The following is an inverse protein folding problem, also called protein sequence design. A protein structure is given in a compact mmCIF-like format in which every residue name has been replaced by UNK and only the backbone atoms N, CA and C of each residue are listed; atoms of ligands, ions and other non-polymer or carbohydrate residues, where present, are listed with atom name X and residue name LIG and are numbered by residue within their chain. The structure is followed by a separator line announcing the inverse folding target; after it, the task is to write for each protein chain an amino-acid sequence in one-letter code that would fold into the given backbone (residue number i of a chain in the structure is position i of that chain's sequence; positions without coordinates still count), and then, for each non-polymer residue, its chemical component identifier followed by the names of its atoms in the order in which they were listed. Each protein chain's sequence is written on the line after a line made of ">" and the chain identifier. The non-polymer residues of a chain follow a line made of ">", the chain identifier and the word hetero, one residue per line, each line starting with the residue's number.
data_IF_719348268711
#
_entry.id   IF_719348268711
#
_cell.length_a   1.000
_cell.length_b   1.000
_cell.length_c   1.000
_cell.angle_alpha   90.00
_cell.angle_beta   90.00
_cell.angle_gamma   90.00
#
_symmetry.space_group_name_H-M   'P 1'
#
loop_
_entity.id
_entity.type
_entity.pdbx_description
1 polymer ?
#
# COMPACT_ATOMS: atom_id res chain seq x y z
N UNK A 1 -15.48 -16.91 -9.68
CA UNK A 1 -14.89 -16.49 -8.37
C UNK A 1 -15.41 -15.82 -8.01
N UNK A 2 -15.54 -15.39 -6.65
CA UNK A 2 -16.64 -14.50 -5.98
C UNK A 2 -15.70 -13.01 -6.28
N UNK A 3 -16.62 -12.18 -6.16
CA UNK A 3 -16.19 -10.49 -6.25
C UNK A 3 -15.43 -10.13 -5.25
N UNK A 4 -14.19 -9.43 -4.95
CA UNK A 4 -13.64 -9.14 -4.18
C UNK A 4 -13.97 -7.36 -3.92
N UNK A 5 -15.25 -7.32 -2.86
CA UNK A 5 -15.65 -6.29 -2.38
C UNK A 5 -14.86 -5.68 -2.39
N UNK A 6 -14.39 -4.27 -2.01
CA UNK A 6 -13.29 -3.37 -1.22
C UNK A 6 -14.57 -2.99 -0.46
N UNK A 7 -14.41 -2.82 1.25
CA UNK A 7 -15.01 -2.35 2.32
C UNK A 7 -14.23 -1.49 2.53
N UNK A 8 -13.20 -0.75 2.47
CA UNK A 8 -12.28 0.30 2.83
C UNK A 8 -11.26 0.89 2.56
N UNK A 9 -10.56 2.26 2.04
CA UNK A 9 -9.80 2.59 1.30
C UNK A 9 -8.88 3.61 2.46
N UNK A 10 -7.86 2.47 3.03
CA UNK A 10 -6.92 2.99 3.94
C UNK A 10 -5.66 3.82 3.66
N UNK A 11 -5.32 5.20 3.44
CA UNK A 11 -4.20 5.78 2.81
C UNK A 11 -3.33 6.95 3.58
N UNK A 12 -2.20 7.11 3.00
CA UNK A 12 -1.32 8.29 3.80
C UNK A 12 -2.22 9.32 3.55
N UNK A 13 -2.00 10.49 3.75
CA UNK A 13 -2.31 12.21 3.55
C UNK A 13 -0.98 13.28 3.07
N UNK A 14 0.51 12.11 3.21
CA UNK A 14 1.55 12.81 2.79
C UNK A 14 2.19 11.51 2.42
N UNK A 15 3.63 11.96 2.37
CA UNK A 15 4.67 10.64 2.40
C UNK A 15 4.81 10.04 3.15
N UNK A 16 4.93 8.79 3.12
CA UNK A 16 4.68 7.58 4.42
C UNK A 16 5.74 7.53 5.37
N UNK A 17 5.72 7.41 6.21
CA UNK A 17 6.25 7.52 7.87
C UNK A 17 5.55 6.18 8.58
N UNK A 18 6.98 5.78 9.33
CA UNK A 18 6.62 4.63 10.11
C UNK A 18 5.39 5.53 10.91
N UNK A 19 4.31 4.39 10.62
CA UNK A 19 2.96 4.35 11.28
C UNK A 19 2.41 4.28 10.83
N UNK A 20 0.90 3.80 11.72
CA UNK A 20 -0.64 3.08 11.56
C UNK A 20 -1.68 3.65 11.29
N UNK A 21 -2.26 3.21 10.61
CA UNK A 21 -3.54 3.55 9.86
C UNK A 21 -4.49 2.87 10.23
N UNK A 22 -5.67 3.36 11.41
CA UNK A 22 -6.61 2.85 12.03
C UNK A 22 -7.64 3.00 11.15
N UNK A 23 -8.75 2.15 11.21
CA UNK A 23 -9.91 2.66 10.32
C UNK A 23 -10.94 1.48 11.46
N UNK A 24 -12.17 1.53 11.04
CA UNK A 24 -13.16 1.20 11.25
C UNK A 24 -14.22 0.67 10.38
N UNK A 25 -14.82 -0.15 10.40
CA UNK A 25 -15.96 -1.00 9.16
C UNK A 25 -16.70 -1.52 10.01
N UNK A 26 -18.10 -1.44 9.58
CA UNK A 26 -19.18 -1.91 9.59
C UNK A 26 -19.04 -1.82 11.62
N UNK A 27 -18.00 -1.31 12.76
CA UNK A 27 -17.89 -2.07 14.23
C UNK A 27 -16.61 -2.87 14.16
N UNK A 28 -16.38 -3.12 13.06
CA UNK A 28 -15.38 -3.83 13.27
C UNK A 28 -13.80 -3.04 13.37
N UNK A 29 -12.66 -3.14 14.28
CA UNK A 29 -11.36 -2.32 14.03
C UNK A 29 -10.35 -2.71 13.76
N UNK A 30 -9.86 -2.27 12.54
CA UNK A 30 -8.73 -2.46 12.15
C UNK A 30 -7.92 -1.67 11.67
N UNK A 31 -6.38 -2.22 11.38
CA UNK A 31 -5.57 -1.10 11.17
C UNK A 31 -4.38 -1.50 10.08
N UNK A 32 -3.45 -0.46 9.24
CA UNK A 32 -2.55 -0.80 8.54
C UNK A 32 -1.46 -0.23 9.35
N UNK A 33 -0.33 -1.00 9.45
CA UNK A 33 0.93 -0.38 9.90
C UNK A 33 2.12 -0.32 8.94
N UNK A 34 2.35 0.52 8.69
CA UNK A 34 3.31 0.79 7.50
C UNK A 34 4.66 1.43 8.41
N UNK A 35 5.93 0.47 7.45
CA UNK A 35 7.03 0.74 8.04
C UNK A 35 8.24 0.96 6.64
N UNK A 36 8.39 2.03 6.94
CA UNK A 36 9.97 2.69 5.57
C UNK A 36 11.05 2.46 6.36
N UNK A 37 11.20 1.36 5.29
CA UNK A 37 12.49 0.23 5.11
C UNK A 37 13.58 1.24 4.26
N UNK A 38 13.35 2.10 3.97
CA UNK A 38 14.45 2.49 3.15
C UNK A 38 14.33 4.39 2.58
N UNK A 39 15.37 5.57 3.34
CA UNK A 39 15.21 6.31 2.34
C UNK A 39 16.52 6.87 1.29
N UNK A 40 16.41 8.40 0.42
CA UNK A 40 16.94 8.49 -0.10
C UNK A 40 17.96 9.34 0.68
N UNK A 41 18.92 10.36 -0.21
CA UNK A 41 19.74 11.40 0.75
C UNK A 41 19.13 12.56 1.27
N UNK A 42 18.06 12.47 0.63
CA UNK A 42 17.04 14.09 1.01
C UNK A 42 16.14 13.53 1.98
N UNK A 43 16.17 12.29 2.60
CA UNK A 43 15.10 11.50 3.66
C UNK A 43 13.96 10.89 3.04
N UNK A 44 13.69 10.82 1.38
CA UNK A 44 12.49 10.76 1.08
C UNK A 44 12.19 9.20 1.19
N UNK A 45 10.83 8.91 0.90
CA UNK A 45 10.74 7.13 1.43
C UNK A 45 10.91 6.70 -0.07
N UNK A 46 11.89 5.46 0.40
CA UNK A 46 12.03 4.82 -1.21
C UNK A 46 11.47 3.45 -1.17
N UNK A 47 11.13 3.21 -0.20
CA UNK A 47 10.44 1.58 0.33
C UNK A 47 10.06 1.77 1.14
N UNK A 48 8.75 0.61 1.51
CA UNK A 48 8.14 0.02 2.67
C UNK A 48 7.64 -1.19 2.78
N UNK A 49 7.55 -1.63 3.94
CA UNK A 49 6.86 -2.58 4.48
C UNK A 49 5.03 -2.91 4.71
N UNK A 50 4.18 -3.45 4.86
CA UNK A 50 3.08 -3.32 5.69
C UNK A 50 2.74 -4.69 6.01
N UNK A 51 1.70 -4.28 7.24
CA UNK A 51 1.14 -5.55 7.95
C UNK A 51 -0.22 -4.97 8.22
N UNK A 52 -1.44 -5.90 8.10
CA UNK A 52 -2.74 -5.18 8.44
C UNK A 52 -3.02 -6.66 10.24
N UNK A 53 -3.98 -5.49 10.82
CA UNK A 53 -4.61 -6.55 11.88
C UNK A 53 -6.07 -6.06 12.31
N UNK A 54 -6.16 -6.79 12.69
CA UNK A 54 -8.26 -7.13 12.53
C UNK A 54 -8.31 -7.78 11.85
N UNK A 55 -9.81 -8.26 11.58
CA UNK A 55 -10.36 -9.21 10.84
C UNK A 55 -10.10 -8.84 9.25
N UNK A 56 -9.25 -7.81 8.94
CA UNK A 56 -9.12 -7.46 7.32
C UNK A 56 -8.16 -7.58 6.82
N UNK A 57 -7.67 -7.68 5.46
CA UNK A 57 -6.78 -8.08 4.90
C UNK A 57 -6.64 -7.15 3.04
N UNK A 58 -5.64 -6.79 2.66
CA UNK A 58 -5.28 -6.04 1.83
C UNK A 58 -5.74 -6.89 0.63
N UNK A 59 -6.66 -6.42 -0.78
CA UNK A 59 -6.67 -6.74 -2.06
C UNK A 59 -5.96 -6.54 -3.31
N UNK A 60 -5.19 -4.58 -2.67
CA UNK A 60 -4.51 -4.35 -3.75
C UNK A 60 -3.91 -3.18 -3.06
N UNK A 61 -2.55 -2.48 -3.22
CA UNK A 61 -1.77 -1.20 -2.79
C UNK A 61 -1.49 -0.41 -4.31
N UNK A 62 -1.69 0.46 -3.98
CA UNK A 62 -1.45 2.30 -5.03
C UNK A 62 -0.24 3.06 -3.94
N UNK A 63 0.87 2.51 -4.89
CA UNK A 63 2.34 3.21 -4.96
C UNK A 63 2.37 4.48 -5.17
N UNK A 64 2.46 5.67 -4.84
CA UNK A 64 2.40 6.70 -5.91
C UNK A 64 3.92 7.44 -5.39
N UNK A 65 4.70 7.83 -6.37
CA UNK A 65 5.71 8.85 -6.65
C UNK A 65 6.38 9.52 -7.90
N UNK A 66 7.79 10.18 -7.51
CA UNK A 66 8.18 10.64 -8.92
C UNK A 66 7.59 11.88 -9.05
N UNK A 67 8.39 12.74 -10.29
CA UNK A 67 7.69 14.04 -10.51
C UNK A 67 6.52 14.13 -11.11
N UNK A 68 5.56 14.57 -10.55
CA UNK A 68 4.23 15.04 -10.62
C UNK A 68 3.78 15.02 -11.83
N UNK A 69 4.41 15.62 -12.98
CA UNK A 69 4.51 16.36 -13.96
C UNK A 69 4.98 15.54 -15.17
N UNK A 70 5.20 14.67 -15.05
CA UNK A 70 5.24 13.39 -15.66
C UNK A 70 4.43 12.44 -16.26
N UNK A 71 3.67 12.65 -17.13
CA UNK A 71 2.44 11.97 -17.76
C UNK A 71 2.61 10.51 -17.90
N UNK A 72 4.13 10.01 -17.82
CA UNK A 72 4.04 8.50 -18.16
C UNK A 72 4.79 8.20 -16.32
N UNK A 73 4.64 9.08 -15.69
CA UNK A 73 5.35 8.21 -14.03
C UNK A 73 3.94 8.37 -13.67
N UNK A 74 3.51 7.16 -13.50
CA UNK A 74 2.31 6.67 -12.61
C UNK A 74 2.66 5.59 -11.51
N UNK A 75 1.89 5.88 -10.73
CA UNK A 75 1.66 4.69 -9.19
C UNK A 75 1.55 3.36 -9.52
N UNK A 76 3.04 2.84 -8.73
CA UNK A 76 2.70 0.91 -8.83
C UNK A 76 1.30 0.62 -8.21
N UNK A 77 0.84 -0.44 -9.34
CA UNK A 77 0.11 -1.38 -8.56
C UNK A 77 0.20 -2.89 -7.86
N UNK A 78 -0.13 -2.85 -6.96
CA UNK A 78 0.68 -4.23 -6.53
C UNK A 78 -1.09 -5.10 -6.17
N UNK A 79 -1.69 -5.73 -6.88
CA UNK A 79 -2.48 -6.33 -6.95
C UNK A 79 -2.98 -8.13 -6.29
N UNK A 80 -3.36 -8.27 -5.53
CA UNK A 80 -3.15 -9.59 -4.75
C UNK A 80 -4.50 -10.11 -4.88
N UNK A 81 -5.59 -9.81 -5.64
CA UNK A 81 -6.83 -10.25 -6.31
C UNK A 81 -6.51 -11.41 -7.01
N UNK A 82 -5.10 -12.01 -7.63
CA UNK A 82 -4.41 -13.05 -7.84
C UNK A 82 -4.12 -13.63 -7.34
N UNK A 83 -3.48 -13.52 -5.78
CA UNK A 83 -2.77 -14.53 -5.19
C UNK A 83 -4.10 -15.99 -5.19
N UNK A 84 -3.83 -16.87 -4.56
CA UNK A 84 -4.44 -18.19 -4.77
C UNK A 84 -5.94 -17.77 -3.53
N UNK A 85 -5.50 -16.47 -2.38
CA UNK A 85 -6.49 -16.66 -1.04
C UNK A 85 -6.67 -14.89 -2.05
N UNK A 86 -6.64 -14.54 -2.75
CA UNK A 86 -7.30 -13.23 -3.26
C UNK A 86 -6.93 -11.78 -2.75
N UNK A 87 -6.50 -11.99 -1.33
CA UNK A 87 -5.74 -11.23 -0.40
C UNK A 87 -4.36 -11.40 0.73
N UNK A 88 -3.67 -10.67 0.82
CA UNK A 88 -2.71 -10.29 1.75
C UNK A 88 -2.59 -9.71 3.12
N UNK A 89 -2.34 -10.28 3.92
CA UNK A 89 -1.92 -9.70 5.71
C UNK A 89 -0.94 -8.68 5.70
N UNK A 90 0.16 -8.69 4.75
CA UNK A 90 1.28 -7.96 5.32
C UNK A 90 2.20 -8.31 3.92
N UNK A 91 3.18 -7.68 3.32
CA UNK A 91 4.06 -7.85 1.85
C UNK A 91 5.01 -6.98 2.60
N UNK A 92 5.80 -7.11 1.94
CA UNK A 92 7.39 -6.37 2.16
C UNK A 92 8.15 -5.48 0.71
N UNK A 93 8.98 -5.18 1.15
CA UNK A 93 9.70 -3.51 -0.36
C UNK A 93 9.03 -3.59 -1.15
N UNK A 94 7.62 -2.58 -0.42
CA UNK A 94 7.11 -2.02 -1.74
C UNK A 94 7.53 -0.95 -2.25
N UNK A 95 7.88 -0.35 -3.37
CA UNK A 95 8.33 0.91 -4.10
C UNK A 95 7.18 1.66 -4.67
N UNK A 96 7.57 2.84 -4.98
CA UNK A 96 6.74 3.89 -6.21
C UNK A 96 7.63 3.46 -7.24
N UNK A 97 7.26 3.34 -8.47
CA UNK A 97 8.47 3.41 -9.71
C UNK A 97 9.55 3.37 -9.85
N UNK A 98 10.23 3.05 -11.12
CA UNK A 98 11.72 3.67 -11.24
C UNK A 98 12.07 4.91 -11.51
N UNK A 99 12.70 5.43 -11.61
CA UNK A 99 13.21 6.80 -12.10
C UNK A 99 13.31 6.48 -14.03
N UNK A 100 12.50 7.13 -14.25
CA UNK A 100 12.51 6.90 -16.24
C UNK A 100 13.91 6.56 -16.75
N UNK A 101 14.73 8.13 -15.95
CA UNK A 101 16.10 7.84 -16.09
C UNK A 101 17.19 6.87 -15.33
N UNK A 102 16.99 6.00 -14.50
CA UNK A 102 17.33 5.09 -14.36
C UNK A 102 17.21 3.92 -13.43
N UNK A 103 17.95 3.23 -12.69
CA UNK A 103 17.40 1.84 -12.15
C UNK A 103 17.05 2.11 -10.74
N UNK A 104 16.95 3.13 -9.86
CA UNK A 104 16.61 3.64 -8.50
C UNK A 104 15.40 3.60 -8.85
N UNK A 105 14.54 3.75 -7.63
CA UNK A 105 13.16 4.09 -6.88
C UNK A 105 13.16 5.79 -7.14
N UNK A 106 12.14 6.15 -7.67
CA UNK A 106 11.37 7.80 -6.97
C UNK A 106 11.18 7.63 -5.37
N UNK A 107 11.27 8.78 -5.11
CA UNK A 107 10.51 9.37 -3.73
C UNK A 107 8.99 9.04 -3.47
N UNK A 108 8.62 7.82 -2.62
CA UNK A 108 7.45 7.95 -2.16
C UNK A 108 6.30 8.94 -1.90
N UNK A 109 5.57 9.66 -2.58
CA UNK A 109 4.70 10.86 -2.67
C UNK A 109 3.54 10.31 -1.55
N UNK A 110 2.79 8.86 -1.68
CA UNK A 110 1.17 8.88 -1.17
C UNK A 110 1.11 7.10 -1.15
N UNK A 111 0.96 6.51 -0.12
CA UNK A 111 -0.10 5.14 -0.79
C UNK A 111 -0.99 4.90 -0.37
N UNK A 112 -1.87 4.03 -0.79
CA UNK A 112 -3.10 3.98 -1.10
C UNK A 112 -3.69 2.24 -0.96
N UNK A 113 -4.56 1.49 0.43
CA UNK A 113 -4.51 0.52 0.53
C UNK A 113 -6.24 -0.09 0.40
N UNK A 114 -6.55 -1.09 -0.93
CA UNK A 114 -7.68 -1.24 -1.20
C UNK A 114 -7.92 -2.41 0.05
N UNK A 115 -8.75 -2.09 1.33
CA UNK A 115 -9.15 -3.15 2.03
C UNK A 115 -10.16 -4.23 1.87
N UNK A 116 -10.23 -5.44 2.30
CA UNK A 116 -10.90 -6.07 2.38
C UNK A 116 -11.36 -6.69 3.47
N UNK A 117 -12.34 -7.70 3.71
CA UNK A 117 -12.59 -8.40 5.14
C UNK A 117 -11.60 -9.46 4.68
N UNK A 118 -11.01 -10.08 6.15
CA UNK A 118 -10.62 -11.41 5.78
C UNK A 118 -11.23 -12.79 6.01
N UNK A 119 -10.85 -13.27 4.74
CA UNK A 119 -11.95 -14.36 4.20
C UNK A 119 -11.54 -16.07 5.05
N UNK A 120 -10.49 -15.44 5.61
CA UNK A 120 -9.33 -16.73 6.89
C UNK A 120 -10.63 -16.78 7.45
N UNK A 121 -11.44 -15.63 8.39
CA UNK A 121 -11.80 -15.07 9.64
C UNK A 121 -13.05 -15.47 9.56
N UNK A 122 -14.17 -15.61 8.22
CA UNK A 122 -16.03 -15.53 8.35
C UNK A 122 -16.01 -17.16 7.98
#
# INVERSE_FOLDING_TARGET
>A
MPELDFVHEADTENEPTDETLAFTVNGQQGSVIIDVTSTNMEGEPLRFDFSVTGPFAVAAVIVKGGPANDPTTGANLYDYRTTPAGQVEADETLHAQLNPNGTAYTGISHVAFCMVEDGAQT
#
